data_IF_664412545931
#
_entry.id   IF_664412545931
#
_cell.length_a   1.000
_cell.length_b   1.000
_cell.length_c   1.000
_cell.angle_alpha   90.00
_cell.angle_beta   90.00
_cell.angle_gamma   90.00
#
_symmetry.space_group_name_H-M   'P 1'
#
loop_
_entity.id
_entity.type
_entity.pdbx_description
1 polymer ?
#
# COMPACT_ATOMS: atom_id res chain seq x y z
N UNK A 1 3.23 -48.99 -13.03
CA UNK A 1 3.60 -47.37 -13.17
C UNK A 1 2.50 -46.68 -12.78
N UNK A 2 2.56 -46.51 -11.63
CA UNK A 2 1.38 -45.84 -10.92
C UNK A 2 1.10 -43.88 -11.17
N UNK A 3 -0.17 -43.92 -11.44
CA UNK A 3 -1.03 -42.65 -11.99
C UNK A 3 -0.45 -41.48 -10.74
N UNK A 4 -0.01 -40.11 -11.31
CA UNK A 4 -0.53 -38.96 -9.83
C UNK A 4 -1.44 -37.56 -10.68
N UNK A 5 -2.49 -38.05 -11.21
CA UNK A 5 -3.51 -37.04 -11.10
C UNK A 5 -3.70 -36.10 -9.78
N UNK A 6 -3.20 -34.73 -10.15
CA UNK A 6 -2.95 -34.11 -8.96
C UNK A 6 -4.48 -33.85 -8.64
N UNK A 7 -5.34 -34.73 -7.56
CA UNK A 7 -6.39 -34.63 -7.21
C UNK A 7 -6.30 -32.70 -6.74
N UNK A 8 -7.31 -31.52 -7.32
CA UNK A 8 -7.08 -30.57 -6.25
C UNK A 8 -8.48 -30.81 -5.47
N UNK A 9 -8.10 -30.45 -4.26
CA UNK A 9 -9.36 -30.68 -2.94
C UNK A 9 -10.21 -29.84 -3.56
N UNK A 10 -11.40 -30.13 -3.84
CA UNK A 10 -12.55 -29.41 -3.78
C UNK A 10 -12.49 -28.30 -2.57
N UNK A 11 -12.13 -27.02 -3.04
CA UNK A 11 -12.31 -26.21 -1.69
C UNK A 11 -14.04 -25.64 -1.70
N UNK A 12 -14.52 -26.13 -0.78
CA UNK A 12 -15.50 -25.59 0.01
C UNK A 12 -15.11 -24.32 -0.25
N UNK A 13 -16.03 -23.41 -0.68
CA UNK A 13 -15.78 -21.94 -0.56
C UNK A 13 -16.91 -21.56 0.33
N UNK A 14 -15.88 -21.46 1.44
CA UNK A 14 -16.40 -20.56 2.58
C UNK A 14 -16.05 -19.81 1.96
N UNK A 15 -17.84 -18.59 1.86
CA UNK A 15 -18.25 -17.78 1.08
C UNK A 15 -17.81 -16.77 1.97
N UNK A 16 -15.96 -15.73 2.06
CA UNK A 16 -15.88 -15.36 2.75
C UNK A 16 -16.72 -14.25 3.13
N UNK A 17 -16.87 -13.09 3.82
CA UNK A 17 -18.02 -12.25 3.61
C UNK A 17 -17.50 -11.12 2.64
N UNK A 18 -18.81 -11.16 1.65
CA UNK A 18 -17.90 -9.98 0.84
C UNK A 18 -17.47 -8.99 1.21
N UNK A 19 -15.68 -8.43 1.24
CA UNK A 19 -15.59 -7.66 1.63
C UNK A 19 -16.79 -5.42 1.16
N UNK A 20 -16.75 -4.95 1.99
CA UNK A 20 -18.14 -4.19 1.14
C UNK A 20 -17.60 -3.19 -0.25
N UNK A 21 -16.02 -3.17 -0.44
CA UNK A 21 -15.25 -2.98 -1.54
C UNK A 21 -15.38 -4.01 -2.56
N UNK A 22 -15.89 -4.99 -2.45
CA UNK A 22 -16.49 -6.37 -3.65
C UNK A 22 -17.76 -6.14 -3.96
N UNK A 23 -18.41 -5.18 -3.59
CA UNK A 23 -19.83 -4.61 -4.04
C UNK A 23 -19.67 -3.36 -5.01
N UNK A 24 -18.64 -2.84 -5.33
CA UNK A 24 -18.48 -1.51 -6.02
C UNK A 24 -18.12 -1.85 -7.11
N UNK A 25 -18.43 -1.22 -8.12
CA UNK A 25 -18.47 -1.89 -9.31
C UNK A 25 -16.82 -1.72 -9.85
N UNK A 26 -16.28 -1.92 -11.05
CA UNK A 26 -14.95 -2.29 -11.10
C UNK A 26 -14.53 -0.48 -12.05
N UNK A 27 -15.45 -0.15 -12.29
CA UNK A 27 -15.55 1.60 -12.59
C UNK A 27 -14.61 2.34 -11.75
N UNK A 28 -15.32 2.00 -10.77
CA UNK A 28 -15.39 2.98 -9.19
C UNK A 28 -14.20 2.05 -8.47
N UNK A 29 -14.66 1.21 -8.25
CA UNK A 29 -12.95 0.56 -7.92
C UNK A 29 -11.37 1.23 -8.78
N UNK A 30 -11.82 0.92 -9.59
CA UNK A 30 -10.53 2.03 -10.81
C UNK A 30 -10.23 3.27 -10.91
N UNK A 31 -11.63 3.53 -10.52
CA UNK A 31 -11.51 5.30 -10.05
C UNK A 31 -10.47 6.07 -9.02
N UNK A 32 -11.20 4.91 -7.98
CA UNK A 32 -10.30 5.08 -6.44
C UNK A 32 -9.07 4.77 -6.74
N UNK A 33 -8.84 3.49 -7.72
CA UNK A 33 -7.08 3.71 -7.12
C UNK A 33 -5.95 4.54 -8.43
N UNK A 34 -6.87 4.83 -9.28
CA UNK A 34 -5.92 5.75 -10.20
C UNK A 34 -6.17 7.04 -9.17
N UNK A 35 -7.34 7.54 -8.49
CA UNK A 35 -6.74 8.71 -7.45
C UNK A 35 -6.10 8.38 -6.42
N UNK A 36 -5.44 7.53 -5.84
CA UNK A 36 -4.52 6.31 -4.62
C UNK A 36 -3.30 6.72 -5.36
N UNK A 37 -3.14 5.93 -6.78
CA UNK A 37 -1.73 5.83 -7.20
C UNK A 37 -1.39 7.14 -7.68
N UNK A 38 -1.77 8.63 -7.70
CA UNK A 38 -0.79 9.35 -8.69
C UNK A 38 0.32 10.19 -8.02
N UNK A 39 0.71 9.36 -6.67
CA UNK A 39 2.11 9.54 -6.33
C UNK A 39 2.64 8.22 -5.94
N UNK A 40 2.69 7.71 -6.79
CA UNK A 40 3.96 6.54 -6.84
C UNK A 40 5.27 6.17 -6.34
N UNK A 41 6.19 5.86 -5.81
CA UNK A 41 7.73 5.67 -5.79
C UNK A 41 7.82 4.48 -5.57
N UNK A 42 9.00 4.04 -6.65
CA UNK A 42 9.28 2.97 -5.98
C UNK A 42 10.44 2.59 -4.39
N UNK A 43 11.24 3.81 -4.82
CA UNK A 43 11.98 4.31 -3.87
C UNK A 43 11.46 4.33 -2.89
N UNK A 44 10.36 5.03 -2.10
CA UNK A 44 9.74 4.82 -1.08
C UNK A 44 9.26 4.21 -0.65
N UNK A 45 9.07 3.54 0.40
CA UNK A 45 7.99 2.63 0.53
C UNK A 45 6.86 2.64 1.05
N UNK A 46 6.28 4.07 1.85
CA UNK A 46 5.26 4.62 2.21
C UNK A 46 4.48 5.06 0.69
N UNK A 47 5.16 4.90 -0.09
CA UNK A 47 4.76 5.82 -1.39
C UNK A 47 4.44 4.31 -2.72
N UNK A 48 4.34 3.39 -2.30
CA UNK A 48 4.37 2.17 -3.42
C UNK A 48 3.13 1.81 -3.37
N UNK A 49 2.21 2.98 -3.42
CA UNK A 49 0.93 2.65 -3.60
C UNK A 49 0.48 1.63 -4.85
N UNK A 50 0.58 1.76 -5.88
CA UNK A 50 0.22 0.86 -7.08
C UNK A 50 0.74 -0.65 -6.54
N UNK A 51 1.84 -1.00 -6.05
CA UNK A 51 2.21 -2.39 -5.62
C UNK A 51 1.59 -2.59 -4.72
N UNK A 52 1.06 -1.59 -3.05
CA UNK A 52 0.30 -2.42 -2.35
C UNK A 52 -1.12 -2.55 -2.63
N UNK A 53 -1.71 -1.83 -3.83
CA UNK A 53 -3.34 -1.72 -4.15
C UNK A 53 -3.27 -3.52 -5.00
N UNK A 54 -2.17 -4.02 -5.70
CA UNK A 54 -1.87 -5.31 -6.64
C UNK A 54 -1.76 -6.11 -5.67
N UNK A 55 -1.49 -6.06 -4.04
CA UNK A 55 -1.21 -7.31 -3.20
C UNK A 55 -2.56 -7.37 -2.27
N UNK A 56 -3.51 -7.13 -2.70
CA UNK A 56 -5.27 -6.81 -1.63
C UNK A 56 -5.42 -7.84 -2.08
N UNK A 57 -6.02 -8.22 -3.26
CA UNK A 57 -6.41 -9.64 -3.31
C UNK A 57 -6.48 -9.80 -4.89
N UNK A 58 -6.75 -10.86 -5.82
CA UNK A 58 -7.26 -11.35 -7.15
C UNK A 58 -7.87 -10.13 -7.92
N UNK A 59 -9.06 -9.90 -7.60
CA UNK A 59 -9.99 -8.57 -7.92
C UNK A 59 -8.92 -7.28 -8.64
N UNK A 60 -8.58 -7.10 -7.41
CA UNK A 60 -7.32 -5.84 -7.03
C UNK A 60 -6.43 -5.94 -8.34
N UNK A 61 -5.45 -7.09 -8.46
CA UNK A 61 -4.21 -7.18 -9.12
C UNK A 61 -4.90 -7.18 -10.36
N UNK A 62 -5.93 -7.97 -10.71
CA UNK A 62 -6.61 -8.03 -12.42
C UNK A 62 -6.75 -6.33 -12.69
N UNK A 63 -7.41 -5.70 -12.25
CA UNK A 63 -7.70 -4.26 -12.12
C UNK A 63 -6.63 -3.70 -12.42
N UNK A 64 -5.33 -3.37 -11.46
CA UNK A 64 -4.32 -2.93 -11.43
C UNK A 64 -3.44 -3.26 -12.76
N UNK A 65 -3.21 -4.72 -13.47
CA UNK A 65 -2.97 -5.10 -14.12
C UNK A 65 -3.40 -4.41 -15.88
N UNK A 66 -4.73 -4.17 -15.69
CA UNK A 66 -5.73 -4.29 -16.68
C UNK A 66 -5.20 -2.16 -17.13
N UNK A 67 -4.91 -1.28 -16.00
CA UNK A 67 -4.90 -0.35 -16.07
C UNK A 67 -3.64 0.58 -16.13
N UNK A 68 -3.00 0.29 -17.50
CA UNK A 68 -1.65 0.92 -17.06
C UNK A 68 -1.42 1.97 -16.81
N UNK A 69 -2.46 3.10 -16.79
CA UNK A 69 -2.36 4.98 -16.20
C UNK A 69 -1.98 4.23 -14.50
N UNK A 70 -2.23 3.80 -13.89
CA UNK A 70 -1.97 3.49 -12.33
C UNK A 70 -0.91 2.98 -12.21
N UNK A 71 0.20 2.66 -13.45
CA UNK A 71 1.47 2.16 -13.53
C UNK A 71 2.41 3.73 -14.34
N UNK A 72 1.29 4.75 -14.74
CA UNK A 72 2.27 5.91 -15.62
C UNK A 72 3.26 6.68 -14.82
N UNK A 73 2.44 7.16 -13.33
CA UNK A 73 3.08 7.43 -12.61
C UNK A 73 4.24 7.45 -11.78
N UNK A 74 5.71 7.09 -11.71
CA UNK A 74 5.80 7.00 -10.34
C UNK A 74 7.44 7.36 -10.54
N UNK A 75 8.17 7.30 -9.42
CA UNK A 75 9.94 8.08 -9.54
C UNK A 75 9.93 6.66 -9.18
N UNK A 76 11.78 6.90 -9.82
CA UNK A 76 12.82 5.92 -10.01
C UNK A 76 13.88 6.58 -9.55
N UNK A 77 14.56 6.16 -8.66
CA UNK A 77 16.20 6.45 -8.61
C UNK A 77 16.43 5.77 -9.32
N UNK A 78 17.91 6.26 -10.42
CA UNK A 78 19.01 5.29 -11.00
C UNK A 78 19.99 5.08 -10.66
N UNK A 79 19.94 5.99 -9.14
CA UNK A 79 21.46 5.96 -8.84
C UNK A 79 22.43 7.58 -9.56
N UNK A 80 22.93 8.30 -8.65
CA UNK A 80 24.18 8.73 -8.46
C UNK A 80 24.78 8.30 -7.21
N UNK A 81 25.90 7.83 -7.74
CA UNK A 81 27.19 7.54 -6.26
C UNK A 81 26.86 8.40 -4.95
N UNK A 82 26.66 8.48 -4.00
CA UNK A 82 27.26 9.24 -3.03
C UNK A 82 28.49 9.24 -2.66
N UNK A 83 28.87 10.72 -3.77
CA UNK A 83 30.01 11.38 -3.43
C UNK A 83 29.13 12.16 -2.45
N UNK A 84 30.23 12.01 -1.27
CA UNK A 84 29.94 13.03 0.01
C UNK A 84 28.92 14.13 0.18
N UNK A 85 27.73 13.82 0.66
CA UNK A 85 26.97 15.03 1.36
C UNK A 85 26.48 14.34 2.69
N UNK A 86 27.46 15.30 3.83
CA UNK A 86 27.31 15.02 5.28
C UNK A 86 25.79 15.76 5.54
N UNK A 87 25.18 15.87 4.78
CA UNK A 87 24.03 16.38 5.43
C UNK A 87 23.13 15.93 6.35
N UNK A 88 23.56 16.29 7.51
CA UNK A 88 22.65 16.21 9.44
C UNK A 88 21.60 16.63 8.45
N UNK A 89 20.35 15.92 8.86
CA UNK A 89 18.97 16.40 8.81
C UNK A 89 18.63 17.03 9.95
N UNK A 90 18.73 17.89 10.58
CA UNK A 90 18.40 18.36 11.89
C UNK A 90 16.99 18.18 12.07
N UNK A 91 16.56 17.56 13.07
CA UNK A 91 15.19 17.98 13.64
C UNK A 91 13.83 17.53 13.29
N UNK A 92 13.43 16.26 13.37
CA UNK A 92 11.98 15.54 14.36
C UNK A 92 12.59 15.52 15.55
N UNK A 93 12.90 16.30 16.54
CA UNK A 93 12.98 16.43 17.80
C UNK A 93 11.30 15.95 18.75
N UNK A 94 11.26 15.01 18.93
CA UNK A 94 9.68 15.30 19.80
C UNK A 94 9.88 15.87 21.12
N UNK A 95 10.63 16.20 21.60
CA UNK A 95 10.84 16.67 22.98
C UNK A 95 9.87 17.70 23.26
N UNK A 96 9.46 18.29 22.47
CA UNK A 96 9.16 19.67 22.70
C UNK A 96 7.40 20.01 22.66
N UNK A 97 6.52 19.16 23.62
CA UNK A 97 5.23 20.11 23.67
C UNK A 97 4.48 19.62 24.45
N UNK A 98 5.00 20.29 25.93
CA UNK A 98 3.51 20.75 26.75
C UNK A 98 3.50 19.62 27.89
N UNK A 99 3.89 18.71 29.11
CA UNK A 99 3.46 18.93 30.63
C UNK A 99 1.81 19.88 30.89
N UNK A 100 1.26 18.91 30.84
CA UNK A 100 -0.09 19.84 31.41
C UNK A 100 -0.06 19.19 32.64
N UNK A 101 0.36 19.99 33.95
CA UNK A 101 0.39 19.80 35.50
C UNK A 101 -0.69 19.70 35.50
N UNK A 102 -1.38 18.82 36.57
CA UNK A 102 -2.94 17.96 37.37
C UNK A 102 -2.89 19.17 38.50
N UNK A 103 -4.24 19.75 38.86
CA UNK A 103 -4.28 20.49 39.63
C UNK A 103 -3.61 20.12 40.60
N UNK A 104 -3.17 20.73 41.79
CA UNK A 104 -3.01 20.35 42.98
C UNK A 104 -4.64 21.02 43.89
N UNK A 105 -5.12 19.63 44.74
CA UNK A 105 -5.75 20.12 45.73
C UNK A 105 -5.31 21.08 46.57
N UNK A 106 -5.17 21.85 47.45
CA UNK A 106 -4.70 22.68 48.51
C UNK A 106 -6.30 22.10 49.88
N UNK A 107 -5.93 21.98 50.92
CA UNK A 107 -6.62 21.77 52.12
C UNK A 107 -8.10 22.97 52.20
#
# INVERSE_FOLDING_TARGET
MSNCYISLPSQSRMLQPISPINRIPNELLVTILTYTCTKNSIVDPKRRYSMHVSAVCSLWRELALSYPTLWSQFEVFLGGDPEDSDYESDADDPSRTFQTTAPQCED
#
